data_IF_476333772625
#
_entry.id   IF_476333772625
#
_cell.length_a   1.000
_cell.length_b   1.000
_cell.length_c   1.000
_cell.angle_alpha   90.00
_cell.angle_beta   90.00
_cell.angle_gamma   90.00
#
_symmetry.space_group_name_H-M   'P 1'
#
loop_
_entity.id
_entity.type
_entity.pdbx_description
1 polymer ?
#
# COMPACT_ATOMS: atom_id res chain seq x y z
N UNK A 1 19.65 -16.24 -6.71
CA UNK A 1 19.83 -17.12 -7.97
C UNK A 1 17.70 -16.73 -8.06
N UNK A 2 17.36 -16.43 -9.02
CA UNK A 2 16.09 -15.97 -9.55
C UNK A 2 15.38 -17.78 -9.71
N UNK A 3 14.53 -18.13 -8.17
CA UNK A 3 13.68 -19.08 -8.34
C UNK A 3 12.19 -18.84 -9.29
N UNK A 4 12.08 -18.61 -10.67
CA UNK A 4 10.74 -18.72 -11.08
C UNK A 4 10.25 -19.83 -11.18
N UNK A 5 8.98 -19.58 -10.12
CA UNK A 5 7.94 -21.10 -10.40
C UNK A 5 7.41 -20.33 -11.33
N UNK A 6 7.15 -20.69 -12.39
CA UNK A 6 6.29 -20.71 -13.83
C UNK A 6 5.00 -21.45 -12.91
N UNK A 7 3.62 -20.48 -13.04
CA UNK A 7 2.38 -20.70 -13.15
C UNK A 7 2.54 -22.21 -13.91
N UNK A 8 1.72 -23.21 -13.46
CA UNK A 8 1.76 -24.62 -14.28
C UNK A 8 1.16 -24.60 -15.33
N UNK A 9 1.92 -24.72 -16.52
CA UNK A 9 1.43 -25.01 -17.32
C UNK A 9 0.23 -25.23 -18.81
N UNK A 10 -0.64 -23.86 -18.54
CA UNK A 10 -2.22 -24.18 -19.54
C UNK A 10 -2.13 -24.68 -20.50
N UNK A 11 -3.10 -24.46 -21.22
CA UNK A 11 -2.85 -25.03 -22.47
C UNK A 11 -2.97 -24.48 -23.47
N UNK A 12 -2.12 -23.63 -24.44
CA UNK A 12 -2.23 -22.42 -25.14
C UNK A 12 -3.33 -21.65 -25.57
N UNK A 13 -4.46 -22.91 -25.11
CA UNK A 13 -5.91 -22.47 -26.32
C UNK A 13 -6.76 -22.10 -24.86
N UNK A 14 -6.55 -21.84 -23.74
CA UNK A 14 -7.58 -21.31 -23.08
C UNK A 14 -6.48 -19.71 -22.47
N UNK A 15 -5.39 -19.26 -23.21
CA UNK A 15 -4.90 -18.12 -22.87
C UNK A 15 -5.18 -17.32 -23.70
N UNK A 16 -6.65 -17.83 -24.71
CA UNK A 16 -6.69 -16.76 -26.05
C UNK A 16 -7.73 -15.77 -24.87
N UNK A 17 -7.38 -14.52 -24.62
CA UNK A 17 -8.31 -13.49 -24.03
C UNK A 17 -8.35 -13.62 -22.41
N UNK A 18 -7.86 -14.11 -21.83
CA UNK A 18 -7.43 -13.51 -19.99
C UNK A 18 -6.20 -13.70 -19.96
N UNK A 19 -5.78 -11.95 -19.41
CA UNK A 19 -4.60 -11.44 -18.90
C UNK A 19 -4.49 -12.29 -17.38
N UNK A 20 -3.61 -13.77 -17.49
CA UNK A 20 -3.60 -14.47 -16.06
C UNK A 20 -2.21 -13.44 -15.48
N UNK A 21 -2.09 -13.17 -14.06
CA UNK A 21 -1.35 -12.54 -13.45
C UNK A 21 -0.37 -13.36 -13.38
N UNK A 22 0.75 -12.96 -14.03
CA UNK A 22 2.27 -14.03 -13.40
C UNK A 22 2.55 -13.09 -12.32
N UNK A 23 3.52 -14.24 -11.34
CA UNK A 23 3.69 -14.22 -10.17
C UNK A 23 4.83 -14.72 -9.71
N UNK A 24 5.78 -13.71 -9.49
CA UNK A 24 7.13 -14.02 -8.95
C UNK A 24 7.54 -13.26 -7.78
N UNK A 25 8.42 -14.88 -7.28
CA UNK A 25 9.10 -13.84 -5.73
C UNK A 25 10.36 -14.41 -5.55
N UNK A 26 10.97 -12.94 -5.06
CA UNK A 26 12.48 -13.17 -5.20
C UNK A 26 12.97 -12.89 -3.92
N UNK A 27 13.62 -13.78 -3.41
CA UNK A 27 14.25 -13.96 -1.70
C UNK A 27 15.08 -12.51 -1.63
N UNK A 28 14.08 -11.67 -0.55
CA UNK A 28 14.88 -10.78 0.31
C UNK A 28 15.47 -10.78 1.23
N UNK A 29 16.87 -11.61 2.32
CA UNK A 29 16.72 -11.88 3.12
C UNK A 29 16.33 -10.89 4.34
N UNK A 30 16.56 -9.31 3.76
CA UNK A 30 16.91 -8.24 4.79
C UNK A 30 15.71 -7.66 4.61
N UNK A 31 15.29 -7.13 5.91
CA UNK A 31 14.69 -5.92 5.94
C UNK A 31 15.17 -4.70 5.33
N UNK A 32 14.12 -3.83 4.10
CA UNK A 32 15.21 -2.72 3.63
C UNK A 32 13.69 -2.31 3.06
N UNK A 33 14.60 -1.27 1.88
CA UNK A 33 13.82 -0.77 0.44
C UNK A 33 14.73 -1.45 -0.74
N UNK A 34 14.18 -2.05 -1.49
CA UNK A 34 13.96 -2.51 -2.54
C UNK A 34 13.97 -1.65 -3.67
N UNK A 35 15.12 -1.89 -4.92
CA UNK A 35 14.90 -1.38 -6.06
C UNK A 35 14.31 -2.68 -7.23
N UNK A 36 13.36 -2.16 -7.80
CA UNK A 36 13.16 -3.21 -8.68
C UNK A 36 13.41 -2.21 -10.08
N UNK A 37 14.38 -3.52 -11.15
CA UNK A 37 13.99 -3.40 -12.44
C UNK A 37 13.48 -4.59 -13.26
N UNK A 38 12.34 -4.49 -14.38
CA UNK A 38 11.91 -5.06 -14.81
C UNK A 38 11.89 -4.78 -16.70
N UNK A 39 12.38 -6.09 -17.24
CA UNK A 39 12.09 -5.58 -18.71
C UNK A 39 11.11 -6.66 -19.10
N UNK A 40 10.06 -5.70 -19.54
CA UNK A 40 8.72 -6.54 -20.05
C UNK A 40 9.19 -6.45 -21.74
N UNK A 41 8.66 -7.50 -22.03
CA UNK A 41 8.07 -7.60 -23.88
C UNK A 41 6.67 -7.87 -23.89
N UNK A 42 6.36 -6.96 -24.70
CA UNK A 42 5.03 -7.18 -24.94
C UNK A 42 4.18 -8.15 -26.40
N UNK A 43 3.50 -9.17 -25.89
CA UNK A 43 3.11 -10.34 -26.68
C UNK A 43 1.77 -9.94 -27.54
N UNK A 44 1.16 -9.57 -27.41
CA UNK A 44 0.05 -9.05 -28.44
C UNK A 44 -0.61 -7.57 -28.66
N UNK A 45 0.22 -7.00 -27.68
CA UNK A 45 -0.19 -5.29 -27.15
C UNK A 45 -1.42 -4.97 -26.21
N UNK A 46 -1.48 -3.86 -25.62
CA UNK A 46 -2.84 -3.93 -24.58
C UNK A 46 -2.45 -3.43 -23.09
N UNK A 47 -3.03 -3.12 -22.35
CA UNK A 47 -2.60 -2.54 -20.98
C UNK A 47 -1.73 -3.23 -20.45
N UNK A 48 -0.75 -2.78 -19.48
CA UNK A 48 -0.04 -3.61 -18.93
C UNK A 48 -0.05 -3.24 -17.42
N UNK A 49 -0.52 -3.83 -15.91
CA UNK A 49 0.11 -3.60 -15.24
C UNK A 49 0.92 -4.07 -13.82
N UNK A 50 2.03 -3.53 -13.72
CA UNK A 50 2.96 -4.61 -12.47
C UNK A 50 2.71 -3.69 -10.90
N UNK A 51 2.53 -4.81 -10.09
CA UNK A 51 2.37 -4.69 -9.19
C UNK A 51 4.07 -5.02 -8.08
N UNK A 52 3.65 -4.59 -7.31
CA UNK A 52 5.69 -5.00 -6.52
C UNK A 52 5.23 -5.07 -4.93
N UNK A 53 5.38 -6.36 -4.18
CA UNK A 53 5.31 -6.16 -2.32
C UNK A 53 4.14 -6.30 -2.67
N UNK A 54 3.61 -5.99 -1.35
CA UNK A 54 1.82 -6.42 -1.11
C UNK A 54 0.92 -5.59 -2.19
N UNK A 55 0.63 -5.98 -3.43
CA UNK A 55 0.12 -5.54 -4.40
C UNK A 55 0.36 -3.98 -4.72
N UNK A 56 1.13 -3.22 -4.55
CA UNK A 56 1.20 -1.61 -4.52
C UNK A 56 1.16 -1.49 -6.31
N UNK A 57 0.97 -0.96 -6.91
CA UNK A 57 0.90 -0.22 -8.28
C UNK A 57 2.04 0.48 -8.64
N UNK A 58 2.99 -0.46 -9.01
CA UNK A 58 3.95 0.16 -9.40
C UNK A 58 4.02 1.05 -10.72
N UNK A 59 4.08 0.64 -12.08
CA UNK A 59 3.34 0.66 -12.86
C UNK A 59 2.22 0.48 -13.57
N UNK A 60 1.45 1.40 -14.58
CA UNK A 60 0.62 0.97 -15.30
C UNK A 60 0.50 1.67 -17.35
N UNK A 61 0.92 1.07 -17.89
CA UNK A 61 0.87 1.15 -19.39
C UNK A 61 0.32 0.71 -20.57
N UNK A 62 0.30 0.98 -21.46
CA UNK A 62 0.29 0.77 -22.92
C UNK A 62 1.60 -0.02 -23.36
N UNK A 63 1.78 -1.60 -23.71
CA UNK A 63 2.62 -2.09 -24.45
C UNK A 63 3.05 -2.43 -25.54
N UNK A 64 3.06 -2.04 -26.72
CA UNK A 64 3.02 -2.69 -28.19
C UNK A 64 3.18 -3.86 -28.23
N UNK A 65 2.47 -4.90 -29.32
CA UNK A 65 3.85 -6.04 -29.35
C UNK A 65 4.64 -6.14 -30.31
N UNK A 66 5.78 -6.88 -29.50
CA UNK A 66 7.11 -7.30 -29.71
C UNK A 66 7.94 -5.55 -29.42
N UNK A 67 7.30 -5.00 -28.61
CA UNK A 67 8.37 -3.63 -27.87
C UNK A 67 8.15 -4.07 -26.44
N UNK A 68 9.44 -3.91 -26.18
CA UNK A 68 10.31 -3.52 -24.41
C UNK A 68 9.82 -2.24 -23.77
N UNK A 69 9.35 -2.22 -22.85
CA UNK A 69 9.51 -1.77 -21.84
C UNK A 69 10.48 -1.99 -20.05
N UNK A 70 11.01 -0.97 -20.43
CA UNK A 70 11.85 -1.12 -18.27
C UNK A 70 11.17 -0.37 -17.76
N UNK A 71 10.85 -1.02 -16.61
CA UNK A 71 9.80 -0.33 -15.49
C UNK A 71 11.01 -0.38 -14.34
N UNK A 72 11.06 0.77 -13.90
CA UNK A 72 11.88 0.66 -12.31
C UNK A 72 10.86 1.38 -11.28
N UNK A 73 11.20 0.63 -10.22
CA UNK A 73 10.25 1.18 -9.17
C UNK A 73 10.91 1.02 -7.43
N UNK A 74 10.58 1.68 -6.51
CA UNK A 74 11.30 1.37 -5.33
C UNK A 74 9.82 0.44 -4.43
N UNK A 75 10.22 -0.50 -3.75
CA UNK A 75 9.16 -0.78 -2.63
C UNK A 75 10.16 -1.72 -1.50
N UNK A 76 9.42 -2.03 -0.39
CA UNK A 76 9.95 -2.00 0.52
C UNK A 76 9.42 -3.59 1.16
N UNK A 77 10.20 -4.02 2.28
CA UNK A 77 10.66 -5.50 2.76
C UNK A 77 10.35 -4.83 4.28
N UNK A 78 9.49 -4.64 5.01
CA UNK A 78 9.36 -4.28 6.45
C UNK A 78 8.31 -5.11 7.07
N UNK A 79 8.69 -4.98 8.54
CA UNK A 79 7.85 -6.01 9.14
C UNK A 79 6.40 -5.40 9.56
N UNK A 80 5.53 -6.59 9.18
CA UNK A 80 4.22 -6.15 9.47
C UNK A 80 3.46 -6.65 10.89
N UNK A 81 2.42 -6.25 11.77
CA UNK A 81 1.59 -7.00 12.79
C UNK A 81 0.39 -7.54 11.55
N UNK A 82 0.11 -8.81 11.44
CA UNK A 82 -0.82 -9.62 11.04
C UNK A 82 -2.07 -9.61 11.79
N UNK A 83 -3.10 -9.56 11.28
CA UNK A 83 -4.47 -9.22 11.61
C UNK A 83 -4.94 -10.25 12.78
N UNK A 84 -4.95 -9.85 14.15
CA UNK A 84 -5.11 -10.53 15.21
C UNK A 84 -3.91 -10.87 15.83
N UNK A 85 -2.73 -10.57 15.48
CA UNK A 85 -1.29 -10.88 16.23
C UNK A 85 -1.05 -9.70 16.85
N UNK A 86 -0.17 -9.71 17.77
CA UNK A 86 0.84 -8.65 18.43
C UNK A 86 2.22 -8.49 18.25
N UNK A 87 2.54 -9.59 17.40
CA UNK A 87 3.99 -9.53 17.09
C UNK A 87 4.22 -9.11 15.27
N UNK A 88 5.36 -8.46 15.14
CA UNK A 88 5.73 -8.12 14.22
C UNK A 88 6.14 -9.74 13.13
N UNK A 89 5.61 -9.51 11.99
CA UNK A 89 6.17 -10.74 11.23
C UNK A 89 6.73 -9.98 10.12
N UNK A 90 7.93 -10.57 9.47
CA UNK A 90 8.94 -10.21 8.39
C UNK A 90 8.29 -11.61 7.00
N UNK A 91 8.04 -10.77 6.08
CA UNK A 91 8.32 -11.77 4.75
C UNK A 91 9.72 -11.63 4.59
N UNK A 92 9.93 -12.88 3.97
CA UNK A 92 11.68 -13.23 3.41
C UNK A 92 11.83 -13.03 1.41
N UNK A 93 10.43 -12.64 1.08
CA UNK A 93 10.25 -12.70 -0.37
C UNK A 93 9.81 -11.35 -0.68
N UNK A 94 10.03 -10.33 -1.63
CA UNK A 94 9.51 -9.51 -2.48
C UNK A 94 8.53 -9.96 -3.52
N UNK A 95 6.86 -9.90 -3.92
CA UNK A 95 6.04 -10.40 -4.88
C UNK A 95 5.94 -9.30 -5.53
N UNK A 96 6.40 -9.90 -7.27
CA UNK A 96 6.17 -9.09 -8.27
C UNK A 96 5.02 -9.57 -9.15
N UNK A 97 3.97 -9.08 -9.59
CA UNK A 97 2.82 -9.41 -10.44
C UNK A 97 2.80 -8.23 -11.45
N UNK A 98 3.15 -8.94 -12.99
CA UNK A 98 2.69 -8.83 -14.02
C UNK A 98 1.46 -8.69 -14.61
N UNK A 99 0.21 -8.06 -14.53
CA UNK A 99 -1.00 -8.10 -15.27
C UNK A 99 -1.09 -7.73 -16.69
N UNK A 100 -1.69 -8.42 -17.95
CA UNK A 100 -1.70 -7.70 -19.01
C UNK A 100 -0.77 -8.82 -20.23
N UNK A 101 -0.62 -8.33 -21.24
CA UNK A 101 -0.26 -9.05 -22.24
C UNK A 101 1.54 -8.88 -22.30
N UNK A 102 2.03 -9.25 -21.63
CA UNK A 102 3.31 -9.27 -21.14
C UNK A 102 4.10 -10.54 -21.26
N UNK A 103 5.29 -10.56 -21.75
CA UNK A 103 6.11 -11.01 -20.84
C UNK A 103 7.13 -10.85 -19.99
N UNK A 104 7.66 -11.30 -18.63
CA UNK A 104 8.71 -10.60 -18.01
C UNK A 104 9.76 -11.17 -18.73
N UNK A 105 10.95 -10.37 -19.28
CA UNK A 105 12.36 -10.84 -19.69
C UNK A 105 13.49 -10.83 -18.70
N UNK A 106 13.14 -10.33 -17.97
CA UNK A 106 14.53 -9.89 -16.62
C UNK A 106 13.61 -9.42 -15.40
N UNK A 107 14.32 -9.67 -14.40
CA UNK A 107 13.79 -8.96 -12.95
C UNK A 107 15.47 -8.88 -12.25
N UNK A 108 15.40 -7.96 -11.86
CA UNK A 108 16.81 -7.56 -11.15
C UNK A 108 16.09 -6.76 -10.05
N UNK A 109 16.81 -7.12 -8.36
CA UNK A 109 16.12 -6.70 -7.08
C UNK A 109 17.48 -6.34 -6.54
N UNK A 110 17.65 -5.60 -5.97
CA UNK A 110 18.94 -4.62 -5.60
C UNK A 110 18.53 -4.08 -4.21
N UNK A 111 19.01 -4.46 -3.14
CA UNK A 111 18.55 -3.28 -1.85
C UNK A 111 19.21 -2.22 -1.72
N UNK A 112 18.87 -0.82 -1.47
CA UNK A 112 19.07 0.69 -1.71
C UNK A 112 19.31 0.82 -0.49
N UNK A 113 20.62 1.58 0.02
CA UNK A 113 20.53 2.08 0.99
C UNK A 113 19.67 3.18 1.34
N UNK A 114 19.43 3.26 2.42
CA UNK A 114 18.28 3.82 2.75
C UNK A 114 18.49 5.75 2.86
N UNK A 115 19.47 6.42 2.87
CA UNK A 115 20.21 7.37 2.25
C UNK A 115 19.25 8.06 0.43
N UNK A 116 19.31 6.87 0.00
CA UNK A 116 18.99 6.88 -1.62
C UNK A 116 17.57 6.74 -1.63
N UNK A 117 16.48 6.63 -0.78
CA UNK A 117 15.48 6.26 -0.93
C UNK A 117 14.29 7.21 -0.23
N UNK A 118 13.53 8.42 -0.71
CA UNK A 118 12.40 8.69 -0.05
C UNK A 118 11.42 7.99 0.43
N UNK A 119 11.07 7.78 1.42
CA UNK A 119 9.59 6.96 1.80
C UNK A 119 8.93 8.06 2.73
N UNK A 120 7.54 7.33 1.98
CA UNK A 120 6.26 7.74 2.25
C UNK A 120 5.12 6.62 3.36
N UNK A 121 5.54 6.59 4.77
CA UNK A 121 4.51 5.97 5.35
C UNK A 121 3.06 6.26 4.80
N UNK A 122 1.92 5.25 5.38
CA UNK A 122 0.50 5.26 5.24
C UNK A 122 0.42 4.28 6.12
N UNK A 123 -0.40 5.21 7.39
CA UNK A 123 -1.14 4.98 8.27
C UNK A 123 -3.05 5.17 7.90
N UNK A 124 -3.15 4.23 8.85
CA UNK A 124 -4.54 4.26 8.62
C UNK A 124 -5.69 3.14 9.22
N UNK A 125 -6.56 2.68 7.95
CA UNK A 125 -7.73 1.63 8.17
C UNK A 125 -7.78 0.83 7.24
N UNK A 126 -8.77 -0.07 6.85
CA UNK A 126 -9.17 -0.84 5.53
C UNK A 126 -9.06 0.00 4.47
N UNK A 127 -9.21 1.27 4.36
CA UNK A 127 -9.44 1.90 2.80
C UNK A 127 -8.20 2.62 2.46
N UNK A 128 -6.94 2.70 3.34
CA UNK A 128 -5.65 3.20 2.99
C UNK A 128 -4.53 1.43 2.93
N UNK A 129 -4.80 0.49 3.52
CA UNK A 129 -4.06 -0.56 3.62
C UNK A 129 -4.07 -1.66 2.38
N UNK A 130 -2.41 -2.09 2.13
CA UNK A 130 -2.31 -3.38 1.31
C UNK A 130 -3.58 -4.67 2.06
N UNK A 131 -4.52 -4.54 0.82
CA UNK A 131 -5.43 -5.38 1.21
C UNK A 131 -4.82 -6.61 0.22
N UNK A 132 -5.33 -7.88 0.55
CA UNK A 132 -5.55 -9.53 -0.12
C UNK A 132 -6.21 -9.58 -1.57
N UNK A 133 -5.81 -10.07 -2.42
CA UNK A 133 -6.86 -10.98 -3.19
C UNK A 133 -6.72 -12.39 -3.66
N UNK A 134 -7.82 -13.20 -3.81
CA UNK A 134 -7.63 -13.98 -4.36
C UNK A 134 -6.91 -14.46 -5.25
N UNK A 135 -5.99 -15.13 -5.34
CA UNK A 135 -4.95 -15.65 -6.39
C UNK A 135 -5.67 -17.26 -7.00
N UNK A 136 -6.39 -17.01 -8.37
CA UNK A 136 -6.50 -15.98 -9.25
C UNK A 136 -7.35 -14.70 -9.40
N UNK A 137 -6.79 -13.52 -9.32
CA UNK A 137 -7.65 -12.46 -9.14
C UNK A 137 -9.35 -12.52 -9.89
N UNK A 138 -10.03 -12.37 -8.61
CA UNK A 138 -11.30 -12.71 -9.22
C UNK A 138 -12.13 -10.98 -8.61
N UNK A 139 -12.39 -10.51 -9.79
CA UNK A 139 -12.65 -9.10 -9.88
C UNK A 139 -14.36 -9.08 -8.74
N UNK A 140 -14.52 -8.63 -8.19
CA UNK A 140 -15.70 -8.24 -7.12
C UNK A 140 -15.49 -8.56 -5.84
N UNK A 141 -14.53 -9.61 -5.97
CA UNK A 141 -14.20 -10.03 -4.52
C UNK A 141 -12.76 -9.58 -3.83
N UNK A 142 -11.99 -8.86 -4.76
CA UNK A 142 -10.55 -8.23 -4.62
C UNK A 142 -10.98 -6.78 -4.00
N UNK A 143 -10.34 -6.49 -2.30
CA UNK A 143 -10.30 -5.71 -2.42
C UNK A 143 -9.26 -4.57 -2.60
N UNK A 144 -9.05 -3.01 -2.52
CA UNK A 144 -7.91 -2.45 -2.38
C UNK A 144 -7.63 -1.30 -1.72
N UNK A 145 -6.94 -0.80 -0.56
CA UNK A 145 -6.70 0.29 -0.19
C UNK A 145 -6.08 1.56 -1.08
N UNK A 146 -6.59 3.08 -1.24
CA UNK A 146 -5.51 3.64 -1.71
C UNK A 146 -3.87 3.61 -1.23
N UNK A 147 -3.91 3.38 -0.74
CA UNK A 147 -2.20 3.23 -0.58
C UNK A 147 -1.16 2.29 -1.46
N UNK A 148 -2.37 1.18 -1.89
CA UNK A 148 -1.75 0.38 -2.64
C UNK A 148 -1.32 1.04 -4.40
N UNK A 149 -2.54 1.82 -4.53
CA UNK A 149 -2.14 2.75 -5.87
C UNK A 149 -1.21 3.88 -5.52
N UNK A 150 -1.01 4.37 -4.63
CA UNK A 150 0.00 5.41 -4.39
C UNK A 150 1.10 5.44 -5.19
N UNK A 151 1.87 4.64 -5.35
CA UNK A 151 3.27 4.12 -5.79
C UNK A 151 3.19 5.02 -7.65
N UNK A 152 2.32 4.91 -8.35
CA UNK A 152 2.16 5.21 -9.22
C UNK A 152 2.24 6.56 -9.82
N UNK A 153 1.37 7.03 -8.67
CA UNK A 153 1.51 8.71 -8.92
C UNK A 153 2.95 9.45 -8.45
N UNK A 154 3.66 9.11 -7.82
CA UNK A 154 5.02 9.41 -7.41
C UNK A 154 6.27 9.19 -8.52
N UNK A 155 7.06 10.24 -8.39
CA UNK A 155 8.25 10.34 -9.15
C UNK A 155 9.21 9.25 -8.76
N UNK A 156 10.16 9.01 -9.54
CA UNK A 156 10.96 7.92 -9.15
C UNK A 156 11.60 8.27 -8.00
N UNK A 157 11.99 7.26 -7.08
CA UNK A 157 12.95 7.56 -6.36
C UNK A 157 12.22 7.57 -4.64
N UNK A 158 10.59 7.40 -4.87
CA UNK A 158 10.04 7.28 -3.62
C UNK A 158 9.42 6.03 -3.14
N UNK A 159 9.09 5.81 -2.22
CA UNK A 159 8.98 4.43 -1.66
C UNK A 159 7.84 4.17 -0.79
N UNK A 160 6.75 3.41 -1.45
CA UNK A 160 5.75 3.72 -0.15
C UNK A 160 5.12 2.83 0.63
N UNK A 161 5.40 3.22 2.15
CA UNK A 161 5.05 2.02 3.13
C UNK A 161 4.05 2.03 3.99
N UNK A 162 3.27 0.74 3.68
CA UNK A 162 2.19 0.58 4.30
C UNK A 162 2.11 -0.56 5.62
N UNK A 163 1.93 -0.14 6.65
CA UNK A 163 2.33 -0.62 8.22
C UNK A 163 0.74 -0.83 8.93
N UNK A 164 -0.16 -1.19 8.44
CA UNK A 164 -1.67 -0.94 8.81
C UNK A 164 -2.18 -2.16 8.71
N UNK A 165 -3.18 -2.77 9.61
CA UNK A 165 -4.20 -3.75 9.79
C UNK A 165 -5.89 -2.60 9.26
N UNK A 166 -6.54 -3.52 8.29
CA UNK A 166 -7.19 -3.26 7.79
C UNK A 166 -8.61 -2.64 8.76
N UNK A 167 -8.71 -2.80 10.08
CA UNK A 167 -9.69 -2.63 11.08
C UNK A 167 -9.13 -1.29 12.36
N UNK A 168 -7.70 -0.92 11.77
CA UNK A 168 -7.56 -0.16 12.99
C UNK A 168 -8.28 0.85 13.15
N UNK A 169 -8.14 1.52 14.63
CA UNK A 169 -8.27 3.10 15.24
C UNK A 169 -7.17 3.67 15.46
N UNK A 170 -7.67 4.85 15.70
CA UNK A 170 -6.05 5.53 16.08
C UNK A 170 -5.40 4.74 17.40
N UNK A 171 -6.42 4.19 18.33
CA UNK A 171 -6.31 3.84 19.31
C UNK A 171 -5.29 2.55 19.16
N UNK A 172 -6.35 1.19 18.74
CA UNK A 172 -5.86 0.17 18.17
C UNK A 172 -4.03 0.04 17.70
N UNK A 173 -4.15 0.75 16.29
CA UNK A 173 -2.82 1.01 15.68
C UNK A 173 -1.75 1.34 17.07
N UNK A 174 -1.35 1.84 18.19
CA UNK A 174 -0.72 1.69 18.67
C UNK A 174 -0.82 0.81 19.62
N UNK A 175 -1.94 0.43 20.19
CA UNK A 175 -2.01 -0.87 21.01
C UNK A 175 -1.84 -1.91 20.35
N UNK A 176 -1.96 -2.32 19.57
CA UNK A 176 -1.66 -3.73 18.65
C UNK A 176 -0.03 -3.78 18.42
N UNK A 177 0.69 -2.54 18.35
CA UNK A 177 2.56 -2.39 18.33
C UNK A 177 2.53 -2.34 17.00
N UNK A 178 1.62 -1.31 15.85
CA UNK A 178 2.24 -0.92 14.46
C UNK A 178 2.79 0.00 15.02
N UNK A 179 2.47 1.53 15.43
CA UNK A 179 3.54 2.30 15.85
C UNK A 179 4.63 2.09 16.01
N UNK A 180 4.65 1.14 17.09
CA UNK A 180 6.33 0.19 17.35
C UNK A 180 6.87 -0.27 15.93
N UNK A 181 6.44 -0.60 14.82
CA UNK A 181 7.12 -0.72 13.68
C UNK A 181 7.52 0.79 13.20
N UNK A 182 6.58 1.61 13.09
CA UNK A 182 6.68 2.85 12.25
C UNK A 182 7.82 3.59 12.73
N UNK A 183 7.82 3.88 14.32
CA UNK A 183 8.39 5.03 14.67
C UNK A 183 10.37 4.96 14.40
N UNK A 184 10.53 3.83 14.90
CA UNK A 184 11.87 3.75 14.42
C UNK A 184 12.63 3.69 12.81
N UNK A 185 11.53 3.88 11.82
CA UNK A 185 11.93 3.62 10.34
C UNK A 185 11.43 5.30 9.92
N UNK A 186 11.37 5.99 10.63
CA UNK A 186 10.85 7.58 10.47
C UNK A 186 12.33 8.15 10.14
N UNK A 187 12.55 9.07 9.18
CA UNK A 187 14.08 9.98 9.30
C UNK A 187 13.11 11.09 8.98
N UNK A 188 14.72 12.09 8.84
CA UNK A 188 14.19 13.56 8.39
C UNK A 188 14.09 13.31 7.01
N UNK A 189 13.00 14.43 6.40
CA UNK A 189 12.47 14.21 4.89
C UNK A 189 11.60 12.78 4.60
N UNK A 190 11.07 11.88 5.51
CA UNK A 190 10.31 10.99 5.04
C UNK A 190 9.18 11.54 5.48
N UNK A 191 8.45 11.32 4.64
CA UNK A 191 6.24 11.65 4.95
C UNK A 191 5.58 10.59 5.74
N UNK A 192 4.58 10.94 6.48
CA UNK A 192 3.89 10.01 7.16
C UNK A 192 2.61 10.29 7.21
N UNK A 193 1.57 9.83 6.15
CA UNK A 193 0.37 9.91 5.51
C UNK A 193 -0.75 9.30 6.96
N UNK A 194 -1.57 10.08 7.83
CA UNK A 194 -2.30 9.40 8.75
C UNK A 194 -3.86 9.60 8.20
N UNK A 195 -4.22 8.69 7.92
CA UNK A 195 -6.07 8.52 7.68
C UNK A 195 -6.62 7.72 8.31
N UNK A 196 -7.51 8.11 9.39
CA UNK A 196 -8.03 7.31 10.45
C UNK A 196 -9.71 7.64 10.58
N UNK A 197 -10.60 7.17 11.05
CA UNK A 197 -12.08 7.33 11.38
C UNK A 197 -13.41 6.59 11.01
N UNK A 198 -13.05 5.98 10.15
CA UNK A 198 -13.51 4.77 9.88
C UNK A 198 -14.34 3.52 10.96
N UNK A 199 -12.80 3.41 11.52
CA UNK A 199 -13.53 2.68 13.10
C UNK A 199 -13.30 3.15 13.99
N UNK A 200 -12.96 4.61 13.63
CA UNK A 200 -13.28 5.25 15.80
C UNK A 200 -14.16 5.43 15.87
N UNK A 201 -15.37 5.92 14.59
CA UNK A 201 -16.74 6.45 14.76
C UNK A 201 -17.48 5.53 15.13
N UNK A 202 -16.81 4.19 15.76
CA UNK A 202 -17.49 2.94 16.01
C UNK A 202 -16.73 3.20 17.38
N UNK A 203 -16.35 4.02 18.12
CA UNK A 203 -16.13 3.79 19.44
C UNK A 203 -16.40 4.97 20.32
N UNK A 204 -17.43 4.88 21.35
CA UNK A 204 -17.55 6.07 22.37
C UNK A 204 -16.62 6.61 22.46
N UNK A 205 -15.64 6.30 23.14
CA UNK A 205 -13.99 7.13 23.68
C UNK A 205 -13.41 8.03 22.35
N UNK A 206 -13.24 7.27 21.20
CA UNK A 206 -12.89 8.04 19.98
C UNK A 206 -13.66 8.77 19.41
N UNK A 207 -14.25 9.89 19.77
CA UNK A 207 -15.02 10.99 19.44
C UNK A 207 -14.35 11.99 18.59
N UNK A 208 -14.80 12.25 17.34
CA UNK A 208 -14.15 13.43 16.40
C UNK A 208 -13.14 14.28 17.00
N UNK A 209 -13.76 15.47 18.19
CA UNK A 209 -13.41 16.45 18.54
C UNK A 209 -12.57 16.33 19.97
N UNK A 210 -12.50 14.84 20.67
CA UNK A 210 -11.91 14.16 21.95
C UNK A 210 -10.98 13.04 21.69
N UNK A 211 -11.24 12.22 22.20
CA UNK A 211 -9.44 11.02 21.93
C UNK A 211 -9.32 10.81 20.21
N UNK A 212 -10.16 10.95 19.35
CA UNK A 212 -10.26 10.87 17.61
C UNK A 212 -8.74 11.80 17.47
N UNK A 213 -9.00 13.35 17.93
CA UNK A 213 -8.06 14.04 17.63
C UNK A 213 -6.79 13.99 18.13
N UNK A 214 -7.04 14.12 19.51
CA UNK A 214 -6.05 13.55 20.95
C UNK A 214 -4.85 12.83 20.13
N UNK A 215 -5.43 11.28 20.00
CA UNK A 215 -4.14 10.86 19.04
C UNK A 215 -3.87 10.83 18.24
N UNK A 216 -4.37 11.73 16.92
CA UNK A 216 -3.95 12.43 15.59
C UNK A 216 -2.94 13.26 15.88
N UNK A 217 -2.82 14.36 16.87
CA UNK A 217 -2.28 15.09 17.69
C UNK A 217 -0.81 14.66 17.89
N UNK A 218 -0.98 13.08 18.72
CA UNK A 218 0.35 12.62 19.58
C UNK A 218 1.27 12.36 17.71
N UNK A 219 0.34 11.36 16.98
CA UNK A 219 0.86 11.49 16.20
C UNK A 219 1.91 12.19 15.38
N UNK A 220 1.45 13.40 14.88
CA UNK A 220 1.80 14.46 14.38
C UNK A 220 3.24 15.01 15.18
N UNK A 221 2.84 15.06 16.82
CA UNK A 221 3.99 15.48 17.12
C UNK A 221 5.81 14.43 17.58
N UNK A 222 5.06 13.17 17.59
CA UNK A 222 6.30 12.10 17.43
C UNK A 222 7.00 12.04 15.79
N UNK A 223 6.02 12.08 14.74
CA UNK A 223 6.81 12.15 13.37
C UNK A 223 7.39 13.30 12.94
N UNK A 224 6.93 14.35 14.07
CA UNK A 224 7.58 15.70 13.98
C UNK A 224 8.95 15.80 14.58
N UNK A 225 8.89 14.75 15.65
CA UNK A 225 10.39 14.60 16.70
C UNK A 225 11.31 13.48 16.04
N UNK A 226 10.71 12.97 14.69
CA UNK A 226 11.86 12.07 14.03
C UNK A 226 12.12 12.95 12.86
N UNK A 227 12.14 14.31 12.63
CA UNK A 227 12.33 15.17 11.33
C UNK A 227 11.34 14.41 10.13
N UNK A 228 10.47 13.86 10.53
CA UNK A 228 9.93 13.72 9.29
C UNK A 228 8.33 14.55 9.51
N UNK A 229 7.63 14.46 8.15
CA UNK A 229 6.62 15.49 7.60
C UNK A 229 5.60 15.03 7.90
N UNK A 230 4.65 15.12 9.15
CA UNK A 230 3.36 14.64 8.84
C UNK A 230 2.15 15.05 8.16
N UNK A 231 1.30 14.08 7.30
CA UNK A 231 0.49 14.69 6.23
C UNK A 231 -0.92 13.77 7.10
N UNK A 232 -2.08 15.59 7.62
CA UNK A 232 -3.08 14.43 7.99
C UNK A 232 -4.03 14.07 6.54
N UNK A 233 -4.80 13.31 6.29
CA UNK A 233 -5.77 12.81 5.52
C UNK A 233 -7.03 12.60 6.45
N UNK A 234 -8.18 12.96 5.44
CA UNK A 234 -9.29 13.33 6.15
C UNK A 234 -9.72 12.04 5.85
N UNK A 235 -10.60 11.09 6.52
CA UNK A 235 -11.21 10.01 6.04
C UNK A 235 -12.27 9.69 5.21
N UNK A 236 -12.29 8.86 4.05
CA UNK A 236 -13.20 8.73 2.43
C UNK A 236 -14.88 8.92 2.87
N UNK A 237 -15.43 9.44 2.52
CA UNK A 237 -16.73 9.34 2.48
C UNK A 237 -17.70 7.97 2.58
N UNK A 238 -18.62 7.43 2.94
CA UNK A 238 -19.03 6.57 3.25
C UNK A 238 -20.13 6.91 2.04
N UNK A 239 -20.42 5.59 1.18
CA UNK A 239 -21.75 5.60 0.54
C UNK A 239 -22.86 4.88 1.19
N UNK A 240 -23.24 5.95 2.61
CA UNK A 240 -24.06 5.45 3.32
C UNK A 240 -25.61 6.32 3.15
N UNK A 241 -26.55 6.09 3.18
CA UNK A 241 -28.01 6.51 2.62
C UNK A 241 -29.55 6.10 3.66
N UNK A 242 -30.07 7.10 3.80
CA UNK A 242 -31.57 6.71 4.56
C UNK A 242 -32.15 6.40 4.24
N UNK A 243 -32.83 5.57 4.65
CA UNK A 243 -34.46 4.86 3.90
C UNK A 243 -35.27 5.67 3.18
N UNK A 244 -35.18 7.03 3.83
CA UNK A 244 -35.52 8.37 2.47
C UNK A 244 -34.95 8.76 1.54
N UNK A 245 -33.60 8.49 1.36
CA UNK A 245 -32.85 8.49 0.25
C UNK A 245 -31.54 9.75 0.35
N UNK A 246 -31.98 10.04 1.82
CA UNK A 246 -30.97 11.47 2.46
C UNK A 246 -29.37 10.78 2.36
N UNK A 247 -28.20 11.64 1.78
CA UNK A 247 -26.68 10.80 2.51
C UNK A 247 -26.84 11.27 3.68
N UNK A 248 -26.11 10.45 4.45
CA UNK A 248 -26.25 9.82 5.66
C UNK A 248 -24.55 10.19 6.35
N UNK A 249 -23.61 11.74 6.37
CA UNK A 249 -22.55 11.76 6.09
C UNK A 249 -21.68 11.58 7.53
N UNK A 250 -21.72 10.48 7.84
CA UNK A 250 -21.20 9.67 9.22
C UNK A 250 -19.95 9.78 9.52
N UNK A 251 -18.89 10.67 8.17
CA UNK A 251 -18.01 10.99 9.23
C UNK A 251 -17.54 12.45 8.64
N UNK A 252 -17.99 13.55 8.58
CA UNK A 252 -18.13 14.97 8.48
C UNK A 252 -17.44 15.40 9.74
N UNK A 253 -18.01 15.12 10.99
CA UNK A 253 -17.01 15.61 12.33
C UNK A 253 -15.66 15.02 11.89
N UNK A 254 -15.36 13.73 11.89
CA UNK A 254 -14.37 13.54 12.02
C UNK A 254 -13.21 14.12 10.86
N UNK A 255 -13.60 14.32 9.45
CA UNK A 255 -12.82 15.10 8.23
C UNK A 255 -12.79 16.59 8.64
N UNK A 256 -13.68 17.36 9.49
CA UNK A 256 -13.75 18.52 10.13
C UNK A 256 -12.60 19.04 11.01
N UNK A 257 -12.27 16.98 11.82
CA UNK A 257 -11.79 17.66 13.16
C UNK A 257 -10.10 17.50 12.61
N UNK A 258 -9.99 16.84 11.31
CA UNK A 258 -8.77 16.93 10.92
C UNK A 258 -8.23 17.90 9.94
N UNK A 259 -9.08 18.84 9.68
CA UNK A 259 -9.06 20.02 9.20
C UNK A 259 -8.54 21.07 9.87
N UNK A 260 -8.89 20.82 11.25
CA UNK A 260 -8.92 21.85 12.55
C UNK A 260 -7.32 21.50 13.23
N UNK A 261 -7.13 20.26 13.08
CA UNK A 261 -5.81 19.69 13.74
C UNK A 261 -4.64 20.34 12.58
N UNK A 262 -4.99 20.20 11.22
CA UNK A 262 -3.88 20.81 10.34
C UNK A 262 -3.52 22.00 10.60
N UNK A 263 -4.45 22.96 10.79
CA UNK A 263 -4.05 24.46 11.36
C UNK A 263 -3.48 24.71 11.87
N UNK A 264 -3.57 23.98 13.61
CA UNK A 264 -2.45 24.18 14.36
C UNK A 264 -0.79 23.81 13.90
#
# INVERSE_FOLDING_TARGET
GVHARAAAELPAGELAGRALPLWYKVLAPCEGVYRLRLTLHGLYGGEVLVFAGRRRLVWRGELPAGREQVVEALTDLTPIIPGGETRPARDDTLDVTVIGPAALLCLTVERVTEDRARRIFVLGDSTVTDQTAAVPYAPGTSYAGWGQMLPWYLPEGWCVSILVNGAATTESFEEEGHWAVVEPRLRPGDFCLMQFGHNDQKRPHLTARGGYTRRLRNYVKRVRARGAVPVLVTPLARNSWTTGGQYNDLLRDYAEAVFALGRE
#
